data_IF_635199149795
#
_entry.id   IF_635199149795
#
_cell.length_a   1.000
_cell.length_b   1.000
_cell.length_c   1.000
_cell.angle_alpha   90.00
_cell.angle_beta   90.00
_cell.angle_gamma   90.00
#
_symmetry.space_group_name_H-M   'P 1'
#
loop_
_entity.id
_entity.type
_entity.pdbx_description
1 polymer ?
#
# COMPACT_ATOMS: atom_id res chain seq x y z
N UNK A 1 6.88 7.07 -12.93
CA UNK A 1 5.73 6.66 -12.08
C UNK A 1 5.55 8.08 -11.18
N UNK A 2 4.27 8.61 -11.22
CA UNK A 2 4.31 9.37 -9.90
C UNK A 2 4.00 8.94 -8.59
N UNK A 3 4.41 9.64 -8.11
CA UNK A 3 4.73 9.58 -6.32
C UNK A 3 3.88 10.52 -5.32
N UNK A 4 3.50 11.40 -5.97
CA UNK A 4 3.40 12.70 -5.72
C UNK A 4 1.81 12.51 -4.54
N UNK A 5 1.10 11.32 -4.95
CA UNK A 5 -0.18 11.08 -3.91
C UNK A 5 -0.48 10.06 -3.10
N UNK A 6 0.58 9.39 -3.12
CA UNK A 6 1.37 8.17 -2.21
C UNK A 6 0.10 7.17 -2.61
N UNK A 7 -0.19 7.00 -3.80
CA UNK A 7 -0.98 6.02 -4.51
C UNK A 7 0.20 5.14 -5.35
N UNK A 8 0.33 3.71 -5.15
CA UNK A 8 0.34 3.16 -6.14
C UNK A 8 0.17 3.30 -7.36
N UNK A 9 0.66 3.37 -8.64
CA UNK A 9 0.02 3.79 -9.91
C UNK A 9 -0.07 1.44 -10.66
N UNK A 10 0.79 0.62 -9.73
CA UNK A 10 0.13 -0.56 -10.25
C UNK A 10 -1.03 -1.34 -9.46
N UNK A 11 -1.05 -0.82 -8.58
CA UNK A 11 -2.09 -1.62 -7.35
C UNK A 11 -3.47 -0.65 -7.48
N UNK A 12 -3.04 0.56 -7.47
CA UNK A 12 -4.37 1.77 -7.44
C UNK A 12 -4.68 1.84 -5.72
N UNK A 13 -3.66 1.27 -4.83
CA UNK A 13 -4.23 1.86 -3.81
C UNK A 13 -2.78 2.45 -3.04
N UNK A 14 -3.04 3.23 -1.53
CA UNK A 14 -2.13 3.49 -1.14
C UNK A 14 -0.54 2.59 -1.06
N UNK A 15 1.09 3.38 -0.91
CA UNK A 15 2.03 3.01 -0.35
C UNK A 15 1.36 2.30 0.89
N UNK A 16 2.27 1.07 1.16
CA UNK A 16 2.51 0.87 2.96
C UNK A 16 2.89 1.82 3.66
N UNK A 17 3.14 1.88 4.78
CA UNK A 17 3.54 2.46 5.82
C UNK A 17 4.22 1.96 6.14
N UNK A 18 5.37 1.87 6.92
CA UNK A 18 6.82 1.18 7.49
C UNK A 18 6.11 0.45 8.45
N UNK A 19 7.14 -0.64 8.37
CA UNK A 19 6.61 -1.98 9.65
C UNK A 19 7.28 -1.62 10.99
N UNK A 20 8.40 -0.74 11.19
CA UNK A 20 8.64 0.10 12.27
C UNK A 20 9.38 1.58 11.96
N UNK A 21 9.43 2.30 13.25
CA UNK A 21 9.91 3.47 12.78
C UNK A 21 11.44 3.63 14.30
N UNK A 22 11.88 4.68 13.68
CA UNK A 22 12.96 4.63 14.67
C UNK A 22 13.78 6.30 14.03
N UNK A 23 13.80 6.84 15.27
CA UNK A 23 14.87 8.47 15.10
C UNK A 23 16.44 8.26 15.38
N UNK A 24 17.26 8.31 14.70
CA UNK A 24 18.60 8.40 14.82
C UNK A 24 19.20 9.81 14.89
N UNK A 25 20.34 10.20 15.84
CA UNK A 25 21.02 11.40 15.34
C UNK A 25 21.82 10.87 14.03
N UNK A 26 22.08 12.48 13.74
CA UNK A 26 22.54 13.09 12.61
C UNK A 26 24.33 12.98 12.73
N UNK A 27 25.45 12.59 12.43
CA UNK A 27 26.64 12.80 12.81
C UNK A 27 27.09 13.98 12.44
N UNK A 28 27.48 14.99 13.32
CA UNK A 28 27.90 16.55 12.88
C UNK A 28 26.89 17.21 12.14
N UNK A 29 25.83 17.71 12.03
CA UNK A 29 24.62 18.48 11.76
C UNK A 29 25.24 20.09 11.49
N UNK A 30 25.05 20.05 9.78
CA UNK A 30 25.00 21.43 9.43
C UNK A 30 24.26 22.83 10.20
N UNK A 31 24.51 24.01 10.03
CA UNK A 31 23.74 25.02 11.01
C UNK A 31 22.19 25.03 10.39
N UNK A 32 22.11 24.28 8.62
CA UNK A 32 20.79 24.18 8.16
C UNK A 32 20.46 22.80 7.86
N UNK A 33 20.48 22.02 8.73
CA UNK A 33 20.11 20.17 9.10
C UNK A 33 19.58 20.23 10.42
N UNK A 34 19.16 19.18 10.10
CA UNK A 34 18.53 18.14 11.61
C UNK A 34 19.43 17.60 12.53
N UNK A 35 19.19 18.00 13.39
CA UNK A 35 20.13 17.59 14.56
C UNK A 35 19.76 15.74 14.87
N UNK A 36 18.49 15.37 14.26
CA UNK A 36 17.79 14.00 13.96
C UNK A 36 17.51 13.68 12.65
N UNK A 37 16.92 12.66 12.50
CA UNK A 37 16.22 11.81 11.26
C UNK A 37 15.64 10.98 11.61
N UNK A 38 14.42 10.97 11.43
CA UNK A 38 12.94 9.94 11.40
C UNK A 38 13.01 9.29 10.43
N UNK A 39 13.39 7.18 10.67
CA UNK A 39 13.69 6.66 9.29
C UNK A 39 12.54 5.32 9.67
N UNK A 40 11.98 4.85 8.75
CA UNK A 40 10.57 3.94 8.78
C UNK A 40 11.53 2.38 7.95
N UNK A 41 11.38 1.35 8.52
CA UNK A 41 11.81 0.29 8.00
C UNK A 41 10.86 -0.17 6.77
N UNK A 42 11.50 -0.38 5.71
CA UNK A 42 10.99 -1.50 4.60
C UNK A 42 10.47 -2.66 4.81
N UNK A 43 9.04 -2.70 4.78
CA UNK A 43 9.00 -4.04 4.29
C UNK A 43 8.92 -5.12 3.22
N UNK A 44 9.66 -4.56 2.34
CA UNK A 44 9.78 -5.09 0.99
C UNK A 44 11.58 -5.22 0.97
N UNK A 45 12.43 -4.54 0.82
CA UNK A 45 13.77 -4.26 1.16
C UNK A 45 14.83 -4.33 2.86
N UNK A 46 13.68 -4.59 3.61
CA UNK A 46 13.75 -4.12 5.16
C UNK A 46 15.08 -3.36 5.15
N UNK A 47 15.22 -2.36 4.88
CA UNK A 47 15.84 -1.36 4.82
C UNK A 47 15.89 -0.32 5.82
N UNK A 48 16.37 0.47 6.59
CA UNK A 48 15.73 2.11 7.42
C UNK A 48 15.82 3.09 6.35
N UNK A 49 14.55 3.60 6.13
CA UNK A 49 14.42 4.79 5.01
C UNK A 49 13.90 6.05 5.79
N UNK A 50 14.90 7.08 5.45
CA UNK A 50 14.54 8.56 6.13
C UNK A 50 13.01 9.13 5.91
N UNK A 51 12.54 8.78 6.61
CA UNK A 51 10.93 9.38 6.36
C UNK A 51 11.06 10.89 5.85
N UNK A 52 11.77 11.67 6.52
CA UNK A 52 12.33 13.32 6.24
C UNK A 52 13.83 13.57 5.42
N UNK A 53 13.22 14.86 5.60
CA UNK A 53 14.48 15.37 5.09
C UNK A 53 15.84 15.79 6.07
N UNK A 54 16.73 15.88 5.69
CA UNK A 54 17.97 16.69 6.59
C UNK A 54 18.17 18.20 6.54
N UNK A 55 17.50 18.51 6.02
CA UNK A 55 17.39 20.14 5.68
C UNK A 55 16.81 20.83 6.72
N UNK A 56 16.26 21.58 7.98
CA UNK A 56 15.62 22.33 8.47
C UNK A 56 14.49 23.53 8.06
N UNK A 57 13.11 22.57 8.07
CA UNK A 57 12.33 23.44 6.95
C UNK A 57 10.91 22.33 7.07
N UNK A 58 9.80 23.00 6.94
CA UNK A 58 9.03 22.15 7.04
C UNK A 58 8.77 21.41 5.60
N UNK A 59 8.56 20.80 5.13
CA UNK A 59 8.37 19.96 3.81
C UNK A 59 6.60 20.00 3.59
N UNK A 60 6.06 20.32 2.63
CA UNK A 60 4.58 20.60 1.92
C UNK A 60 4.16 19.02 2.18
N UNK A 61 4.90 18.38 2.22
CA UNK A 61 4.36 16.69 2.31
C UNK A 61 5.24 15.83 2.71
N UNK A 62 4.92 15.45 4.26
CA UNK A 62 6.10 14.98 5.30
C UNK A 62 6.22 13.73 4.86
N UNK A 63 5.55 12.49 4.01
CA UNK A 63 5.72 11.80 3.40
C UNK A 63 6.23 11.25 2.64
N UNK A 64 6.97 12.47 1.47
CA UNK A 64 7.23 12.22 0.25
C UNK A 64 8.63 11.39 0.18
N UNK A 65 9.47 11.54 1.16
CA UNK A 65 10.57 10.56 1.12
C UNK A 65 10.32 9.26 1.20
N UNK A 66 9.53 8.80 1.86
CA UNK A 66 8.84 7.80 1.77
C UNK A 66 8.31 7.07 0.48
N UNK A 67 7.43 7.92 0.03
CA UNK A 67 6.60 7.38 -1.30
C UNK A 67 7.69 7.12 -2.35
N UNK A 68 8.60 7.94 -2.24
CA UNK A 68 9.96 8.07 -3.20
C UNK A 68 10.06 6.72 -3.30
N UNK A 69 11.17 6.40 -2.30
CA UNK A 69 10.92 4.56 -2.27
C UNK A 69 10.15 3.38 -2.19
N UNK A 70 8.55 3.68 -1.76
CA UNK A 70 7.73 2.93 -2.26
C UNK A 70 7.30 2.99 -4.06
N UNK A 71 7.35 3.71 -4.32
CA UNK A 71 7.25 3.96 -5.71
C UNK A 71 8.27 3.32 -6.46
N UNK A 72 9.36 3.06 -6.05
CA UNK A 72 10.91 2.44 -7.24
C UNK A 72 10.88 1.02 -6.08
N UNK A 73 10.73 0.71 -4.96
CA UNK A 73 10.36 -0.89 -3.99
C UNK A 73 9.75 -1.64 -4.09
N UNK A 74 8.14 -0.79 -3.73
CA UNK A 74 7.33 -1.81 -3.23
C UNK A 74 6.23 -2.09 -4.36
N UNK A 75 6.51 -1.84 -5.89
CA UNK A 75 5.91 -2.29 -6.99
C UNK A 75 4.23 -3.20 -6.48
N UNK A 76 4.12 -4.55 -6.51
CA UNK A 76 2.83 -5.47 -6.25
C UNK A 76 3.16 -6.08 -4.50
N UNK A 77 4.02 -5.98 -4.03
CA UNK A 77 4.44 -5.93 -2.86
C UNK A 77 3.54 -5.19 -1.90
N UNK A 78 2.53 -5.84 -0.92
CA UNK A 78 1.67 -4.63 0.48
C UNK A 78 2.21 -5.53 1.35
N UNK A 79 1.38 -4.94 2.57
CA UNK A 79 1.16 -5.73 3.63
C UNK A 79 0.07 -6.35 3.94
N UNK A 80 0.55 -7.82 4.20
CA UNK A 80 -1.27 -8.63 4.59
C UNK A 80 -1.96 -7.74 5.86
N UNK A 81 -3.53 -7.24 5.00
CA UNK A 81 -4.32 -6.97 5.69
C UNK A 81 -4.44 -5.32 5.67
N UNK A 82 -3.96 -4.70 4.08
CA UNK A 82 -3.78 -3.31 3.93
C UNK A 82 -5.17 -2.68 2.98
N UNK A 83 -5.67 -3.72 2.75
CA UNK A 83 -7.09 -3.62 2.34
C UNK A 83 -8.39 -4.15 2.87
N UNK A 84 -8.59 -4.44 4.04
CA UNK A 84 -9.29 -5.10 4.42
C UNK A 84 -10.45 -3.67 4.49
N UNK A 85 -12.00 -4.47 4.63
CA UNK A 85 -13.60 -3.80 4.54
C UNK A 85 -13.08 -3.02 5.70
N UNK A 86 -13.36 -1.79 5.18
CA UNK A 86 -13.22 -0.50 6.11
C UNK A 86 -14.55 -0.06 7.29
N UNK A 87 -15.25 -1.08 6.52
CA UNK A 87 -16.86 -1.10 7.35
C UNK A 87 -17.55 -1.85 6.91
N UNK A 88 -18.39 -2.64 7.29
CA UNK A 88 -19.41 -3.45 7.30
C UNK A 88 -20.76 -2.66 6.64
N UNK A 89 -21.10 -2.76 6.04
CA UNK A 89 -22.34 -1.82 5.69
C UNK A 89 -23.59 -2.68 5.12
N UNK A 90 -24.67 -2.47 4.97
CA UNK A 90 -25.46 -3.06 4.00
C UNK A 90 -25.27 -3.14 2.73
N UNK A 91 -24.45 -2.68 1.99
CA UNK A 91 -23.73 -2.69 0.37
C UNK A 91 -23.09 -3.86 0.38
N UNK A 92 -22.35 -4.21 1.31
CA UNK A 92 -21.72 -4.89 1.53
C UNK A 92 -21.69 -6.49 2.04
N UNK A 93 -23.20 -6.01 2.70
CA UNK A 93 -23.54 -7.72 3.06
C UNK A 93 -24.40 -8.14 2.11
N UNK A 94 -25.03 -7.16 1.13
CA UNK A 94 -25.91 -7.90 -0.02
C UNK A 94 -25.09 -8.13 -0.80
N UNK A 95 -23.54 -7.85 -1.18
CA UNK A 95 -23.17 -8.05 -2.31
C UNK A 95 -22.42 -9.59 -1.52
N UNK A 96 -22.23 -9.85 -0.33
CA UNK A 96 -22.02 -11.08 0.12
C UNK A 96 -22.72 -12.02 0.02
N UNK A 97 -23.83 -11.94 0.54
CA UNK A 97 -25.65 -12.60 -0.54
C UNK A 97 -25.56 -13.13 -1.54
N UNK A 98 -25.13 -11.84 -2.52
CA UNK A 98 -25.31 -12.55 -4.33
C UNK A 98 -24.23 -13.15 -4.37
N UNK A 99 -23.41 -13.53 -3.83
CA UNK A 99 -21.98 -13.93 -4.17
C UNK A 99 -22.13 -15.69 -3.41
N UNK A 100 -22.56 -15.67 -2.06
CA UNK A 100 -23.43 -16.69 -1.78
C UNK A 100 -24.42 -17.67 -3.04
N UNK A 101 -25.31 -16.73 -2.97
CA UNK A 101 -26.20 -17.43 -4.24
C UNK A 101 -25.77 -17.61 -5.33
N UNK A 102 -24.44 -17.20 -5.91
CA UNK A 102 -24.15 -18.02 -7.17
C UNK A 102 -23.13 -19.15 -6.91
N UNK A 103 -23.22 -19.85 -6.21
CA UNK A 103 -22.69 -21.09 -5.76
C UNK A 103 -23.15 -22.22 -6.52
N UNK A 104 -24.25 -22.02 -7.47
CA UNK A 104 -25.07 -22.97 -8.00
C UNK A 104 -25.50 -22.98 -9.41
N UNK A 105 -24.57 -22.49 -10.49
CA UNK A 105 -24.39 -22.98 -11.83
C UNK A 105 -22.97 -23.24 -12.05
N UNK A 106 -23.11 -24.43 -12.04
CA UNK A 106 -22.15 -25.04 -13.14
C UNK A 106 -22.25 -26.03 -13.09
N UNK A 107 -23.05 -26.91 -14.40
CA UNK A 107 -23.12 -28.57 -14.85
C UNK A 107 -24.15 -29.25 -14.17
N UNK A 108 -25.15 -29.47 -14.91
CA UNK A 108 -25.30 -30.79 -15.42
C UNK A 108 -25.70 -30.96 -17.17
N UNK A 109 -25.15 -32.12 -17.87
CA UNK A 109 -24.96 -32.31 -19.35
C UNK A 109 -26.44 -32.88 -19.97
N UNK A 110 -26.43 -33.03 -21.17
CA UNK A 110 -27.87 -33.83 -21.66
C UNK A 110 -27.69 -33.33 -23.52
N UNK A 111 -26.91 -34.43 -24.18
CA UNK A 111 -27.01 -34.75 -25.78
C UNK A 111 -28.72 -34.90 -26.30
N UNK A 112 -28.78 -34.45 -27.35
CA UNK A 112 -29.55 -35.54 -28.13
C UNK A 112 -29.36 -35.03 -29.60
N UNK A 113 -28.89 -35.87 -30.65
CA UNK A 113 -28.81 -35.83 -31.84
C UNK A 113 -29.99 -35.90 -32.19
N UNK A 114 -30.80 -35.02 -33.07
CA UNK A 114 -31.86 -35.28 -34.21
C UNK A 114 -31.47 -35.33 -35.77
N UNK A 115 -31.07 -36.11 -36.30
CA UNK A 115 -31.04 -36.38 -37.55
C UNK A 115 -32.42 -36.04 -38.06
N UNK A 116 -33.08 -35.84 -39.25
CA UNK A 116 -33.59 -35.64 -40.57
C UNK A 116 -34.12 -34.55 -41.36
#
# INVERSE_FOLDING_TARGET
VSFNSGISASRFLPFSPPVSQRTIPVPRPQSNEKSEILQGKCHNCKQWIPLEGCKIGELKVKELFWWKHAAGCHKDSSLQGEVDIFMEDEAYTRLLEYERGQGVNQGVNGGAEAAV
#
